data_IF_203713246920
#
_entry.id   IF_203713246920
#
_cell.length_a   1.000
_cell.length_b   1.000
_cell.length_c   1.000
_cell.angle_alpha   90.00
_cell.angle_beta   90.00
_cell.angle_gamma   90.00
#
_symmetry.space_group_name_H-M   'P 1'
#
loop_
_entity.id
_entity.type
_entity.pdbx_description
1 polymer ?
#
# COMPACT_ATOMS: atom_id res chain seq x y z
N UNK A 1 19.08 6.39 -0.58
CA UNK A 1 18.72 6.36 -2.35
C UNK A 1 16.83 6.16 -1.90
N UNK A 2 16.50 7.08 -2.41
CA UNK A 2 14.76 6.86 -2.34
C UNK A 2 14.94 6.40 -3.62
N UNK A 3 13.27 5.21 -3.22
CA UNK A 3 12.59 3.87 -4.12
C UNK A 3 11.22 5.00 -4.49
N UNK A 4 10.32 4.70 -5.65
CA UNK A 4 9.62 5.28 -6.24
C UNK A 4 8.86 3.70 -6.58
N UNK A 5 7.51 3.80 -6.61
CA UNK A 5 6.20 2.93 -7.34
C UNK A 5 5.08 3.42 -7.59
N UNK A 6 4.39 3.05 -8.22
CA UNK A 6 3.18 3.29 -8.56
C UNK A 6 2.11 2.68 -7.80
N UNK A 7 1.01 3.28 -7.02
CA UNK A 7 -0.24 2.67 -7.03
C UNK A 7 -1.31 2.88 -7.23
N UNK A 8 -2.27 1.67 -7.66
CA UNK A 8 -3.43 1.23 -8.52
C UNK A 8 -4.17 1.13 -7.65
N UNK A 9 -5.66 1.76 -7.98
CA UNK A 9 -6.36 1.43 -7.42
C UNK A 9 -7.17 0.46 -8.15
N UNK A 10 -7.26 0.20 -9.30
CA UNK A 10 -7.74 -0.84 -10.25
C UNK A 10 -9.50 -0.58 -10.33
N UNK A 11 -9.37 0.40 -10.72
CA UNK A 11 -11.28 1.28 -10.94
C UNK A 11 -11.53 0.73 -11.49
N UNK A 12 -12.80 0.29 -12.56
CA UNK A 12 -13.07 -0.10 -13.42
C UNK A 12 -14.62 0.41 -13.70
N UNK A 13 -15.08 0.48 -14.89
CA UNK A 13 -15.99 1.08 -15.14
C UNK A 13 -16.46 0.88 -16.94
N UNK A 14 -17.84 0.56 -17.38
CA UNK A 14 -18.42 0.10 -18.29
C UNK A 14 -18.98 1.45 -18.95
N UNK A 15 -17.96 2.57 -19.21
CA UNK A 15 -18.55 4.68 -19.66
C UNK A 15 -17.13 4.64 -20.57
N UNK A 16 -17.66 5.58 -21.67
CA UNK A 16 -17.11 6.31 -22.43
C UNK A 16 -15.72 6.94 -21.88
N UNK A 17 -14.52 7.22 -22.59
CA UNK A 17 -12.96 7.33 -21.83
C UNK A 17 -12.49 6.81 -20.91
N UNK A 18 -13.12 4.92 -20.03
CA UNK A 18 -12.61 4.30 -19.77
C UNK A 18 -11.77 3.17 -20.66
N UNK A 19 -10.60 2.88 -21.16
CA UNK A 19 -9.85 1.80 -21.23
C UNK A 19 -10.18 0.43 -20.42
N UNK A 20 -10.31 0.89 -19.01
CA UNK A 20 -10.56 -0.42 -17.86
C UNK A 20 -11.94 -0.81 -18.01
N UNK A 21 -12.43 -1.46 -18.71
CA UNK A 21 -14.26 -1.47 -18.44
C UNK A 21 -14.98 -2.62 -17.80
N UNK A 22 -13.79 -3.02 -17.41
CA UNK A 22 -14.16 -4.60 -16.77
C UNK A 22 -13.12 -4.96 -15.72
N UNK A 23 -13.43 -6.06 -14.84
CA UNK A 23 -12.58 -6.45 -13.99
C UNK A 23 -11.59 -7.35 -13.93
N UNK A 24 -11.49 -7.80 -15.61
CA UNK A 24 -10.58 -8.77 -16.10
C UNK A 24 -9.97 -7.73 -16.65
N UNK A 25 -10.17 -6.49 -17.24
CA UNK A 25 -9.12 -5.48 -17.86
C UNK A 25 -8.39 -4.63 -16.57
N UNK A 26 -9.04 -4.51 -15.59
CA UNK A 26 -8.52 -4.09 -14.31
C UNK A 26 -7.37 -5.34 -13.89
N UNK A 27 -7.56 -6.62 -13.78
CA UNK A 27 -6.60 -7.25 -13.02
C UNK A 27 -5.35 -7.51 -14.56
N UNK A 28 -5.42 -7.68 -16.22
CA UNK A 28 -4.86 -8.09 -16.84
C UNK A 28 -4.16 -6.55 -17.35
N UNK A 29 -4.25 -5.63 -17.09
CA UNK A 29 -4.03 -4.32 -17.00
C UNK A 29 -3.05 -3.68 -16.08
N UNK A 30 -2.97 -4.08 -15.20
CA UNK A 30 -2.86 -4.20 -13.98
C UNK A 30 -0.91 -4.49 -13.76
N UNK A 31 -1.14 -6.03 -14.36
CA UNK A 31 0.02 -7.01 -14.71
C UNK A 31 0.72 -6.47 -15.63
N UNK A 32 0.46 -5.79 -16.77
CA UNK A 32 0.95 -5.35 -17.80
C UNK A 32 1.26 -4.19 -17.57
N UNK A 33 0.52 -3.30 -16.62
CA UNK A 33 1.58 -1.94 -16.38
C UNK A 33 2.87 -1.91 -15.23
N UNK A 34 2.36 -3.12 -14.29
CA UNK A 34 4.05 -3.85 -13.99
C UNK A 34 5.26 -3.95 -14.56
N UNK A 35 4.69 -4.82 -15.43
CA UNK A 35 5.68 -4.99 -16.51
C UNK A 35 6.65 -3.88 -16.90
N UNK A 36 5.93 -2.83 -17.59
CA UNK A 36 6.01 -1.78 -17.76
C UNK A 36 6.85 -0.79 -17.25
N UNK A 37 6.33 -0.62 -15.87
CA UNK A 37 6.79 -0.22 -14.62
C UNK A 37 8.43 -0.07 -14.67
N UNK A 38 8.61 -2.21 -14.54
CA UNK A 38 9.79 -2.46 -14.61
C UNK A 38 10.67 -2.44 -15.52
N UNK A 39 10.54 -1.72 -16.75
CA UNK A 39 10.93 -1.82 -17.84
C UNK A 39 11.60 -0.09 -17.35
N UNK A 40 10.76 0.77 -17.33
CA UNK A 40 11.09 2.18 -16.84
C UNK A 40 12.07 2.09 -15.86
N UNK A 41 12.39 1.07 -15.18
CA UNK A 41 13.04 0.93 -13.59
C UNK A 41 12.25 1.53 -13.17
N UNK A 42 11.59 1.80 -12.36
CA UNK A 42 10.19 1.75 -11.12
C UNK A 42 10.38 0.98 -10.09
N UNK A 43 10.75 0.82 -8.80
CA UNK A 43 11.23 -0.08 -7.85
C UNK A 43 10.07 -0.65 -7.34
N UNK A 44 8.46 -0.09 -7.39
CA UNK A 44 7.29 -0.89 -7.32
C UNK A 44 6.45 -1.06 -7.70
N UNK A 45 5.15 -1.97 -7.91
CA UNK A 45 4.21 -2.18 -7.80
C UNK A 45 2.64 -2.34 -7.12
N UNK A 46 2.50 -1.30 -6.79
CA UNK A 46 1.27 -1.56 -5.29
C UNK A 46 0.56 -1.86 -6.39
N UNK A 47 -0.96 -2.21 -5.01
CA UNK A 47 -2.39 -2.22 -5.53
C UNK A 47 -3.19 -1.70 -3.82
N UNK A 48 -4.09 -1.19 -4.35
CA UNK A 48 -4.79 -1.08 -3.27
C UNK A 48 -6.10 -2.22 -3.10
N UNK A 49 -6.27 -2.82 -2.25
CA UNK A 49 -7.13 -3.34 -2.12
C UNK A 49 -8.77 -2.96 -1.43
N UNK A 50 -9.90 -3.04 -2.12
CA UNK A 50 -11.54 -2.81 -1.53
C UNK A 50 -12.23 -3.99 -1.55
N UNK A 51 -13.03 -3.77 -0.79
CA UNK A 51 -14.22 -5.03 -0.92
C UNK A 51 -15.67 -4.01 -1.35
N UNK A 52 -16.52 -5.30 -2.05
CA UNK A 52 -17.86 -4.68 -2.28
C UNK A 52 -17.52 -3.08 -3.24
N UNK A 53 -16.69 -2.97 -3.73
CA UNK A 53 -16.34 -1.98 -4.90
C UNK A 53 -15.78 -2.32 -6.11
N UNK A 54 -16.04 -1.35 -7.14
CA UNK A 54 -15.57 -1.79 -8.41
C UNK A 54 -13.76 -1.26 -8.54
N UNK A 55 -13.32 -2.12 -7.73
CA UNK A 55 -11.97 -2.00 -7.73
C UNK A 55 -11.25 -3.45 -7.26
N UNK A 56 -10.01 -3.61 -6.78
CA UNK A 56 -9.05 -4.44 -7.26
C UNK A 56 -9.62 -4.97 -5.44
N UNK A 57 -9.56 -6.25 -5.23
CA UNK A 57 -10.38 -6.91 -3.80
C UNK A 57 -9.40 -8.49 -3.90
N UNK A 58 -8.93 -8.79 -4.20
CA UNK A 58 -7.91 -10.17 -3.81
C UNK A 58 -6.33 -10.12 -4.52
N UNK A 59 -5.82 -9.38 -3.81
CA UNK A 59 -4.31 -9.11 -4.06
C UNK A 59 -3.37 -10.23 -4.41
N UNK A 60 -3.32 -11.16 -3.62
CA UNK A 60 -2.65 -12.26 -3.79
C UNK A 60 -2.48 -13.09 -5.05
N UNK A 61 -3.85 -13.50 -6.02
CA UNK A 61 -3.30 -13.71 -7.40
C UNK A 61 -3.31 -13.30 -8.23
N UNK A 62 -3.45 -12.15 -7.87
CA UNK A 62 -2.91 -10.97 -8.55
C UNK A 62 -1.06 -10.52 -8.83
N UNK A 63 -0.99 -10.24 -7.30
CA UNK A 63 0.79 -10.04 -6.90
C UNK A 63 1.37 -11.23 -7.30
N UNK A 64 0.90 -12.42 -6.97
CA UNK A 64 1.95 -14.27 -7.90
C UNK A 64 1.90 -14.02 -9.40
N UNK A 65 0.99 -13.40 -9.78
CA UNK A 65 1.21 -13.40 -11.25
C UNK A 65 2.05 -12.17 -11.57
N UNK A 66 1.89 -11.35 -11.61
CA UNK A 66 2.66 -9.98 -11.05
C UNK A 66 4.43 -10.67 -10.97
N UNK A 67 4.61 -11.06 -9.84
CA UNK A 67 5.64 -11.74 -9.15
C UNK A 67 6.33 -12.76 -10.62
N UNK A 68 5.26 -13.81 -10.89
CA UNK A 68 5.92 -14.51 -12.14
C UNK A 68 5.84 -13.69 -13.48
N UNK A 69 5.62 -12.56 -13.76
CA UNK A 69 5.77 -11.76 -15.23
C UNK A 69 7.17 -10.92 -14.70
N UNK A 70 7.56 -10.56 -13.53
CA UNK A 70 8.43 -9.74 -13.66
C UNK A 70 9.48 -10.28 -12.97
N UNK A 71 10.95 -9.38 -12.85
CA UNK A 71 12.00 -9.88 -12.36
C UNK A 71 12.96 -9.20 -11.07
N UNK A 72 12.52 -8.01 -10.92
CA UNK A 72 13.02 -6.81 -10.20
C UNK A 72 12.16 -6.16 -9.66
N UNK A 73 10.99 -5.62 -9.79
CA UNK A 73 10.22 -4.76 -8.96
C UNK A 73 9.59 -5.40 -8.02
N UNK A 74 9.38 -4.87 -6.87
CA UNK A 74 8.92 -4.93 -5.91
C UNK A 74 7.94 -5.18 -6.06
N UNK A 75 6.28 -6.02 -5.57
CA UNK A 75 5.29 -6.04 -5.39
C UNK A 75 4.51 -6.08 -4.21
N UNK A 76 3.11 -5.16 -4.24
CA UNK A 76 3.11 -4.67 -2.76
C UNK A 76 1.27 -4.75 -2.52
N UNK A 77 1.28 -4.19 -1.44
CA UNK A 77 -0.61 -3.46 -1.53
C UNK A 77 -0.34 -2.48 -0.44
N UNK A 78 -1.47 -1.55 -0.89
CA UNK A 78 -1.59 -0.12 -0.20
C UNK A 78 -2.67 -0.02 -0.03
N UNK A 79 -3.52 -0.46 0.84
CA UNK A 79 -3.17 -1.81 1.80
C UNK A 79 -4.25 -2.75 2.18
N UNK A 80 -4.01 -4.27 2.38
CA UNK A 80 -5.14 -5.24 3.16
C UNK A 80 -5.67 -4.63 3.92
N UNK A 81 -7.23 -4.51 4.31
CA UNK A 81 -7.90 -4.64 5.67
C UNK A 81 -8.23 -5.73 5.87
N UNK A 82 -7.22 -5.30 7.40
CA UNK A 82 -7.27 -6.89 8.42
C UNK A 82 -8.40 -7.23 8.75
N UNK A 83 -9.70 -6.45 8.68
CA UNK A 83 -11.28 -6.98 9.19
C UNK A 83 -11.50 -7.89 8.53
N UNK A 84 -11.25 -8.16 7.26
CA UNK A 84 -11.82 -8.89 5.97
C UNK A 84 -10.99 -10.38 6.10
N UNK A 85 -10.27 -10.40 6.60
CA UNK A 85 -8.96 -11.09 6.60
C UNK A 85 -8.91 -12.48 7.48
N UNK A 86 -8.52 -13.43 6.88
CA UNK A 86 -8.41 -15.01 8.04
C UNK A 86 -6.87 -14.80 8.27
N UNK A 87 -6.14 -14.32 9.07
CA UNK A 87 -4.82 -14.53 9.34
C UNK A 87 -3.62 -15.71 9.08
N UNK A 88 -4.30 -16.78 8.85
CA UNK A 88 -3.75 -18.41 8.87
C UNK A 88 -3.73 -18.07 7.65
N UNK A 89 -5.21 -18.24 6.63
CA UNK A 89 -5.23 -18.23 5.16
C UNK A 89 -4.31 -17.09 4.34
N UNK A 90 -4.31 -15.45 5.20
CA UNK A 90 -3.19 -14.82 4.54
C UNK A 90 -1.67 -15.37 4.88
N UNK A 91 -1.29 -15.70 5.75
CA UNK A 91 0.14 -16.17 5.73
C UNK A 91 0.38 -16.99 5.14
N UNK A 92 -0.67 -18.22 4.38
CA UNK A 92 -0.02 -19.29 3.26
C UNK A 92 -0.22 -18.17 2.23
N UNK A 93 -1.15 -17.59 1.54
CA UNK A 93 -1.26 -16.62 0.38
C UNK A 93 0.05 -15.53 0.29
N UNK A 94 0.18 -15.08 1.59
CA UNK A 94 1.92 -14.22 1.35
C UNK A 94 2.81 -14.82 1.25
N UNK A 95 3.11 -16.27 1.99
CA UNK A 95 4.60 -16.80 1.64
C UNK A 95 4.07 -17.66 0.24
N UNK A 96 3.40 -17.81 -0.31
CA UNK A 96 3.28 -18.47 -1.73
C UNK A 96 3.52 -16.97 -2.67
N UNK A 97 3.00 -16.07 -2.65
CA UNK A 97 3.07 -15.22 -3.29
C UNK A 97 4.41 -14.63 -3.12
N UNK A 98 5.14 -14.50 -2.02
CA UNK A 98 6.38 -14.06 -1.85
C UNK A 98 6.99 -15.08 -2.28
N UNK A 99 7.49 -16.26 -2.35
CA UNK A 99 8.36 -17.37 -2.63
C UNK A 99 8.29 -17.46 -4.51
N UNK A 100 7.15 -17.34 -4.84
CA UNK A 100 7.22 -17.29 -6.43
C UNK A 100 7.55 -15.97 -6.94
N UNK A 101 7.54 -14.35 -6.14
CA UNK A 101 8.44 -13.59 -6.71
C UNK A 101 10.01 -13.16 -5.92
N UNK A 102 10.22 -14.15 -5.57
CA UNK A 102 12.01 -14.15 -5.41
C UNK A 102 12.03 -13.68 -4.17
N UNK A 103 10.96 -12.97 -2.87
CA UNK A 103 11.40 -12.56 -1.95
C UNK A 103 10.74 -10.70 -1.91
N UNK A 104 10.11 -10.27 -3.12
CA UNK A 104 9.82 -9.38 -3.49
C UNK A 104 8.31 -9.06 -3.26
N UNK A 105 7.96 -9.66 -2.17
CA UNK A 105 6.47 -8.68 -1.61
C UNK A 105 6.43 -8.20 -0.55
N UNK A 106 5.67 -6.79 -0.76
CA UNK A 106 5.99 -5.78 0.47
C UNK A 106 4.85 -5.15 0.63
N UNK A 107 3.76 -6.31 1.71
CA UNK A 107 2.83 -6.57 2.19
C UNK A 107 2.14 -5.53 3.43
N UNK A 108 1.48 -4.70 2.79
CA UNK A 108 1.03 -3.50 3.17
C UNK A 108 -0.57 -4.32 3.83
N UNK A 109 -0.60 -3.79 4.78
CA UNK A 109 -2.34 -4.09 5.89
C UNK A 109 -2.62 -2.74 6.79
N UNK A 110 -3.40 -3.33 7.29
CA UNK A 110 -4.09 -1.78 8.14
C UNK A 110 -5.12 -2.18 8.81
N UNK A 111 -5.92 -1.96 9.32
CA UNK A 111 -7.42 -1.51 10.13
C UNK A 111 -8.78 -1.70 9.06
N UNK A 112 -8.64 -1.02 7.84
CA UNK A 112 -8.78 -0.45 6.70
C UNK A 112 -9.34 0.64 6.76
N UNK A 113 -9.74 1.66 5.82
CA UNK A 113 -10.24 2.99 5.61
C UNK A 113 -11.80 3.01 6.02
N UNK A 114 -12.89 4.09 6.03
CA UNK A 114 -14.26 4.08 5.63
C UNK A 114 -14.24 3.23 4.26
N UNK A 115 -16.38 2.99 4.55
CA UNK A 115 -16.20 2.02 3.38
C UNK A 115 -17.62 2.59 2.92
N UNK A 116 -18.46 2.15 1.81
CA UNK A 116 -19.84 2.51 1.83
C UNK A 116 -20.61 1.56 2.74
N UNK A 117 -20.21 0.31 2.27
CA UNK A 117 -20.93 -1.38 2.81
C UNK A 117 -20.39 -1.13 4.30
N UNK A 118 -22.35 -1.36 4.76
CA UNK A 118 -22.24 -1.34 6.53
C UNK A 118 -21.80 -2.53 6.60
N UNK A 119 -21.27 -2.52 8.01
CA UNK A 119 -20.39 -3.86 8.39
C UNK A 119 -20.25 -4.98 7.56
N UNK A 120 -19.12 -4.70 6.64
CA UNK A 120 -18.67 -5.23 5.13
C UNK A 120 -18.27 -6.49 5.83
N UNK A 121 -17.39 -6.52 7.05
CA UNK A 121 -16.52 -7.59 7.41
C UNK A 121 -17.15 -8.82 8.26
N UNK A 122 -18.24 -8.58 8.46
CA UNK A 122 -19.45 -9.52 8.73
C UNK A 122 -19.83 -10.42 8.33
N UNK A 123 -20.17 -9.82 6.58
CA UNK A 123 -20.26 -10.98 5.43
C UNK A 123 -19.46 -11.65 5.15
N UNK A 124 -18.02 -11.52 5.60
CA UNK A 124 -17.29 -12.19 5.55
C UNK A 124 -17.27 -13.43 6.73
N UNK A 125 -17.85 -13.04 7.93
CA UNK A 125 -18.39 -13.71 9.14
C UNK A 125 -17.57 -13.50 10.25
N UNK A 126 -17.02 -12.73 10.04
CA UNK A 126 -15.96 -11.65 11.02
C UNK A 126 -16.40 -10.87 12.09
N UNK A 127 -17.27 -10.98 12.42
CA UNK A 127 -18.29 -10.40 14.01
C UNK A 127 -16.72 -9.95 14.99
N UNK A 128 -16.65 -9.24 15.56
CA UNK A 128 -15.88 -8.69 16.62
C UNK A 128 -16.52 -8.95 17.92
N UNK A 129 -15.35 -10.01 18.66
CA UNK A 129 -16.25 -9.98 19.97
C UNK A 129 -16.55 -8.99 20.57
N UNK A 130 -18.10 -9.02 21.70
CA UNK A 130 -18.26 -8.25 22.18
C UNK A 130 -17.57 -7.39 23.26
N UNK A 131 -17.87 -6.13 22.95
CA UNK A 131 -16.96 -4.97 23.31
C UNK A 131 -15.56 -4.83 22.86
N UNK A 132 -15.13 -4.99 22.07
CA UNK A 132 -14.06 -4.81 20.91
C UNK A 132 -14.48 -4.56 19.91
N UNK A 133 -13.38 -3.25 19.17
CA UNK A 133 -14.26 -2.30 18.27
C UNK A 133 -13.39 -3.22 16.84
N UNK A 134 -13.87 -2.42 15.70
CA UNK A 134 -13.29 -3.08 14.78
C UNK A 134 -12.00 -3.01 14.05
N UNK A 135 -10.69 -1.51 15.32
CA UNK A 135 -9.71 -1.48 15.09
C UNK A 135 -8.80 -2.55 16.13
N UNK A 136 -9.36 -2.72 17.16
CA UNK A 136 -8.90 -3.97 17.69
C UNK A 136 -9.19 -5.27 17.19
N UNK A 137 -9.98 -5.87 16.61
CA UNK A 137 -9.94 -6.72 15.57
C UNK A 137 -8.77 -7.20 14.28
N UNK A 138 -9.09 -5.69 13.83
CA UNK A 138 -7.79 -6.09 13.04
C UNK A 138 -6.60 -6.04 13.31
N UNK A 139 -5.84 -5.63 14.43
CA UNK A 139 -4.88 -5.56 15.47
C UNK A 139 -4.70 -6.65 16.19
N UNK A 140 -5.56 -7.44 16.32
CA UNK A 140 -5.45 -8.78 16.90
C UNK A 140 -5.60 -10.07 15.78
N UNK A 141 -6.03 -9.72 14.71
CA UNK A 141 -5.92 -9.93 13.44
C UNK A 141 -4.57 -10.00 13.17
N UNK A 142 -3.45 -9.36 12.92
CA UNK A 142 -2.37 -8.87 12.44
C UNK A 142 -1.39 -9.28 13.66
N UNK A 143 -1.19 -8.91 14.55
CA UNK A 143 -0.72 -9.60 15.24
C UNK A 143 -0.69 -11.18 15.32
N UNK A 144 -1.72 -12.29 15.36
CA UNK A 144 -1.55 -13.90 14.65
C UNK A 144 -0.84 -13.99 13.19
N UNK A 145 -0.93 -13.14 12.31
CA UNK A 145 -0.79 -12.94 11.39
C UNK A 145 0.76 -12.99 11.28
N UNK A 146 1.53 -11.93 12.18
CA UNK A 146 2.89 -11.79 12.04
C UNK A 146 3.26 -13.23 13.20
N UNK A 147 2.86 -13.49 14.14
CA UNK A 147 3.25 -14.69 14.41
C UNK A 147 3.43 -15.99 13.51
N UNK A 148 2.57 -15.87 12.85
CA UNK A 148 2.22 -17.49 11.68
C UNK A 148 3.06 -17.26 10.88
N UNK A 149 3.47 -15.74 10.45
CA UNK A 149 4.87 -15.87 9.48
C UNK A 149 6.08 -15.94 9.88
N UNK A 150 6.41 -15.75 11.34
CA UNK A 150 7.39 -15.95 12.11
C UNK A 150 7.70 -17.23 12.25
N UNK A 151 6.85 -18.46 11.95
CA UNK A 151 7.35 -19.94 12.20
C UNK A 151 6.62 -20.35 13.43
N UNK A 152 5.66 -19.19 14.42
CA UNK A 152 5.20 -19.75 15.38
C UNK A 152 4.13 -20.89 14.85
N UNK A 153 4.23 -21.71 16.37
CA UNK A 153 3.15 -22.83 16.31
C UNK A 153 1.33 -22.83 16.56
N UNK A 154 0.93 -22.35 15.87
CA UNK A 154 -0.82 -22.16 15.66
C UNK A 154 -1.57 -23.32 15.65
N UNK A 155 -1.32 -24.51 15.61
CA UNK A 155 -1.92 -25.79 15.83
C UNK A 155 -1.35 -26.86 16.19
N UNK A 156 -1.71 -27.82 16.21
CA UNK A 156 -1.07 -29.20 17.47
C UNK A 156 -1.21 -30.73 16.44
N UNK A 157 -0.30 -31.44 16.42
CA UNK A 157 -0.21 -32.59 16.04
C UNK A 157 -0.69 -33.66 16.21
N UNK A 158 -1.71 -34.10 15.86
CA UNK A 158 -2.96 -35.71 16.29
C UNK A 158 -1.49 -36.59 16.73
N UNK A 159 -1.22 -37.12 17.74
CA UNK A 159 -0.28 -37.95 18.40
C UNK A 159 -0.37 -39.61 18.03
N UNK A 160 -1.80 -39.78 17.94
CA UNK A 160 -2.50 -40.99 17.68
C UNK A 160 -1.76 -40.96 16.10
N UNK A 161 -1.89 -40.24 15.32
CA UNK A 161 -1.52 -40.46 13.73
C UNK A 161 0.23 -39.59 13.67
N UNK A 162 0.40 -39.11 13.94
CA UNK A 162 2.15 -38.82 13.98
C UNK A 162 3.40 -39.51 14.97
N UNK A 163 2.68 -40.11 15.46
CA UNK A 163 3.64 -40.99 16.86
C UNK A 163 4.30 -39.67 17.70
N UNK A 164 3.62 -38.76 17.79
CA UNK A 164 4.75 -37.31 18.34
C UNK A 164 3.78 -36.39 18.63
N UNK A 165 3.95 -35.98 19.66
CA UNK A 165 3.37 -34.67 20.40
C UNK A 165 4.62 -33.21 20.10
N UNK A 166 3.28 -32.01 19.50
CA UNK A 166 4.12 -30.97 18.81
C UNK A 166 3.13 -30.08 18.68
N UNK A 167 4.06 -28.81 18.20
CA UNK A 167 3.46 -27.48 17.45
C UNK A 167 3.43 -27.71 15.86
N UNK A 168 2.17 -26.81 15.29
CA UNK A 168 2.60 -27.11 14.01
C UNK A 168 2.55 -25.43 13.58
N UNK A 169 3.22 -25.25 12.51
CA UNK A 169 3.35 -23.67 12.15
C UNK A 169 2.80 -23.93 10.42
N UNK A 170 2.27 -22.74 10.21
CA UNK A 170 1.68 -22.64 8.71
C UNK A 170 2.81 -22.55 8.07
N UNK A 171 2.27 -23.43 6.65
CA UNK A 171 3.10 -23.73 5.85
C UNK A 171 2.85 -22.82 4.18
N UNK A 172 3.48 -22.57 3.68
CA UNK A 172 4.68 -22.55 3.10
C UNK A 172 5.56 -21.50 4.05
N UNK A 173 7.00 -21.40 4.85
CA UNK A 173 7.36 -20.11 5.14
C UNK A 173 8.15 -19.27 3.99
N UNK A 174 8.02 -17.99 4.11
CA UNK A 174 9.05 -17.13 3.49
C UNK A 174 9.94 -16.83 4.32
N UNK A 175 10.83 -16.92 4.06
CA UNK A 175 12.26 -16.37 4.59
C UNK A 175 12.34 -14.71 4.48
N UNK A 176 12.45 -14.23 5.55
CA UNK A 176 12.62 -12.93 5.45
C UNK A 176 11.12 -11.99 5.21
N UNK A 177 10.02 -12.57 4.81
CA UNK A 177 8.77 -11.78 4.70
C UNK A 177 8.47 -10.99 5.77
N UNK A 178 8.55 -11.25 7.02
CA UNK A 178 8.39 -10.59 8.35
C UNK A 178 9.06 -8.61 8.09
N UNK A 179 9.97 -8.95 7.56
CA UNK A 179 10.87 -7.34 7.79
C UNK A 179 10.01 -6.73 6.56
N UNK A 180 9.21 -7.18 5.60
CA UNK A 180 8.51 -6.44 4.27
C UNK A 180 7.42 -6.49 4.66
N UNK A 181 6.67 -6.82 6.11
CA UNK A 181 5.34 -6.66 5.94
C UNK A 181 5.11 -4.42 6.83
N UNK A 182 4.33 -3.95 6.10
CA UNK A 182 4.01 -2.66 6.03
C UNK A 182 2.54 -2.36 7.25
N UNK A 183 2.39 -1.41 7.84
CA UNK A 183 1.29 -0.64 8.36
C UNK A 183 0.73 0.72 7.79
N UNK A 184 -0.30 0.56 7.39
CA UNK A 184 -1.02 1.52 6.89
C UNK A 184 -1.52 2.38 7.83
N UNK A 185 -1.15 3.60 7.83
CA UNK A 185 -1.27 4.26 9.00
C UNK A 185 -2.12 5.94 9.15
N UNK A 186 -3.22 5.89 9.12
CA UNK A 186 -3.82 7.41 9.59
C UNK A 186 -3.83 7.99 10.80
N UNK A 187 -3.41 7.94 11.55
CA UNK A 187 -2.99 8.36 12.96
C UNK A 187 -1.33 8.14 12.99
N UNK A 188 -1.18 9.29 14.01
CA UNK A 188 -0.20 9.22 14.97
C UNK A 188 0.00 8.13 15.77
N UNK A 189 -1.42 8.16 17.08
CA UNK A 189 -1.11 6.91 17.41
C UNK A 189 -1.11 5.28 16.78
N UNK A 190 -1.15 5.25 15.54
CA UNK A 190 -1.39 3.95 14.81
C UNK A 190 0.17 3.86 14.59
N UNK A 191 0.82 4.67 13.81
CA UNK A 191 1.88 5.02 13.41
C UNK A 191 2.98 4.52 14.20
N UNK A 192 2.89 4.69 16.17
CA UNK A 192 3.79 4.13 17.23
C UNK A 192 3.53 2.69 17.16
N UNK A 193 2.20 2.26 17.20
CA UNK A 193 1.77 1.05 17.54
C UNK A 193 2.62 0.22 16.17
N UNK A 194 2.29 0.46 14.75
CA UNK A 194 3.24 -0.24 14.10
C UNK A 194 4.72 -0.41 14.40
N UNK A 195 5.82 0.80 14.32
CA UNK A 195 6.88 0.48 15.26
C UNK A 195 7.38 -0.35 16.43
N UNK A 196 6.25 -0.55 17.33
CA UNK A 196 6.41 -1.01 18.23
C UNK A 196 6.09 -2.67 18.04
N UNK A 197 5.24 -3.60 16.92
CA UNK A 197 5.25 -4.23 16.31
C UNK A 197 6.65 -4.48 15.11
N UNK A 198 7.39 -3.78 14.80
CA UNK A 198 8.44 -4.01 13.68
C UNK A 198 8.01 -4.10 12.43
N UNK A 199 6.82 -2.97 12.52
CA UNK A 199 6.58 -3.21 10.94
C UNK A 199 6.81 -2.05 10.45
N UNK A 200 7.07 -1.86 8.99
CA UNK A 200 7.25 -0.63 8.02
C UNK A 200 6.09 -0.07 8.05
N UNK A 201 6.49 1.63 7.60
CA UNK A 201 5.19 2.60 7.63
C UNK A 201 4.61 3.01 6.28
N UNK A 202 3.41 2.79 6.27
CA UNK A 202 3.20 3.30 4.95
C UNK A 202 2.32 4.51 5.29
N UNK A 203 2.49 6.27 5.48
CA UNK A 203 1.68 6.66 5.81
C UNK A 203 0.47 6.83 4.78
N UNK A 204 -0.56 7.15 5.71
CA UNK A 204 -1.98 6.80 4.66
C UNK A 204 -1.88 8.17 3.55
N UNK A 205 -2.94 8.15 2.48
CA UNK A 205 -3.19 9.34 1.88
C UNK A 205 -4.39 10.31 2.26
N UNK A 206 -4.99 9.85 3.32
CA UNK A 206 -5.63 10.81 4.40
C UNK A 206 -5.22 10.95 6.13
N UNK A 207 -5.20 11.88 6.76
CA UNK A 207 -5.07 11.43 7.73
C UNK A 207 -6.04 11.90 9.06
N UNK A 208 -7.01 11.22 9.41
CA UNK A 208 -8.06 10.98 10.76
C UNK A 208 -7.82 12.41 11.68
N UNK A 209 -6.85 12.86 11.62
CA UNK A 209 -6.51 14.04 12.66
C UNK A 209 -5.78 15.44 11.86
N UNK A 210 -6.90 16.05 12.16
CA UNK A 210 -7.15 17.88 11.30
C UNK A 210 -6.70 18.46 12.69
N UNK A 211 -4.91 19.09 12.30
CA UNK A 211 -4.88 20.34 13.53
C UNK A 211 -4.38 21.44 12.94
N UNK A 212 -4.93 21.43 11.63
CA UNK A 212 -4.68 23.06 10.80
C UNK A 212 -3.49 23.06 10.28
N UNK A 213 -2.41 22.37 10.53
CA UNK A 213 -1.11 21.96 9.82
C UNK A 213 -1.60 21.52 8.80
N UNK A 214 -0.56 21.63 7.28
CA UNK A 214 -0.32 21.27 6.15
C UNK A 214 -0.21 19.70 6.06
N UNK A 215 -0.80 18.94 5.33
CA UNK A 215 -1.31 17.14 5.45
C UNK A 215 0.64 17.04 5.17
N UNK A 216 1.24 17.47 4.46
CA UNK A 216 3.08 16.78 4.63
C UNK A 216 3.49 17.29 5.60
N UNK A 217 2.92 18.12 6.07
CA UNK A 217 3.84 18.81 7.68
C UNK A 217 3.41 17.29 8.54
N UNK A 218 2.05 17.08 8.99
CA UNK A 218 1.43 16.11 9.71
C UNK A 218 1.96 14.62 9.69
N UNK A 219 2.06 14.50 8.20
CA UNK A 219 2.62 13.01 7.52
C UNK A 219 4.46 12.76 8.35
N UNK A 220 5.32 14.68 8.23
CA UNK A 220 6.71 14.24 8.81
C UNK A 220 6.73 13.87 10.01
N UNK A 221 5.52 14.80 10.78
CA UNK A 221 5.58 14.57 12.30
C UNK A 221 5.16 12.91 12.93
N UNK A 222 4.15 12.54 11.82
CA UNK A 222 4.21 10.95 12.08
C UNK A 222 5.01 10.26 11.77
N UNK A 223 5.70 10.19 10.43
CA UNK A 223 7.47 9.97 10.26
C UNK A 223 8.38 9.87 11.15
N UNK A 224 8.31 11.28 11.87
CA UNK A 224 9.21 11.34 13.78
C UNK A 224 9.10 10.78 14.36
N UNK A 225 7.87 10.78 14.73
CA UNK A 225 7.02 10.06 15.96
C UNK A 225 6.99 8.48 15.82
N UNK A 226 6.73 7.91 14.53
CA UNK A 226 6.94 6.49 14.11
C UNK A 226 8.81 6.21 13.93
N UNK A 227 9.66 6.93 14.25
CA UNK A 227 11.64 6.43 14.02
C UNK A 227 11.49 6.47 15.28
N UNK A 228 11.02 7.62 15.73
CA UNK A 228 11.28 7.63 18.02
C UNK A 228 10.58 6.05 18.38
N UNK A 229 9.52 6.08 18.14
CA UNK A 229 8.83 4.49 18.37
C UNK A 229 9.63 3.29 17.95
N UNK A 230 10.33 3.56 17.10
CA UNK A 230 11.30 2.32 16.65
C UNK A 230 12.45 2.37 17.58
N UNK A 231 12.79 3.36 17.61
CA UNK A 231 14.12 3.26 18.66
C UNK A 231 14.25 3.03 19.97
N UNK A 232 12.93 3.45 20.86
CA UNK A 232 12.27 2.81 22.08
C UNK A 232 12.68 1.31 21.84
N UNK A 233 11.70 0.68 20.93
CA UNK A 233 11.45 -0.64 20.71
C UNK A 233 12.65 -1.42 20.77
N UNK A 234 13.61 -1.06 20.48
CA UNK A 234 15.06 -1.74 20.42
C UNK A 234 15.35 -2.42 19.16
N UNK A 235 14.73 -2.39 18.21
CA UNK A 235 15.08 -2.61 16.70
C UNK A 235 16.31 -2.47 16.01
N UNK A 236 16.73 -3.16 15.62
CA UNK A 236 18.29 -3.09 14.89
C UNK A 236 18.16 -2.89 13.44
N UNK A 237 17.11 -3.16 12.62
CA UNK A 237 16.95 -2.94 11.33
C UNK A 237 16.90 -1.75 11.42
N UNK A 238 17.17 -0.99 9.93
CA UNK A 238 16.65 0.21 9.49
C UNK A 238 15.25 0.02 8.78
N UNK A 239 13.93 0.76 9.58
CA UNK A 239 12.72 0.68 8.97
C UNK A 239 12.66 1.37 7.90
N UNK A 240 11.28 1.06 6.64
CA UNK A 240 11.03 1.86 5.67
C UNK A 240 9.73 2.21 6.02
N UNK A 241 9.76 4.06 5.25
CA UNK A 241 8.93 4.54 5.38
C UNK A 241 8.21 4.74 3.67
N UNK A 242 6.96 4.83 3.59
CA UNK A 242 6.21 5.36 2.22
C UNK A 242 5.36 6.26 2.62
N UNK A 243 5.32 7.33 1.72
CA UNK A 243 3.98 8.18 1.53
C UNK A 243 3.52 7.78 0.17
N UNK A 244 1.98 8.13 0.15
CA UNK A 244 1.61 7.92 -1.57
C UNK A 244 1.38 9.84 -1.68
N UNK A 245 1.32 10.43 -3.17
CA UNK A 245 1.10 10.82 -4.01
C UNK A 245 0.26 11.13 -5.23
N UNK A 246 -0.67 12.04 -5.53
CA UNK A 246 -1.01 12.10 -6.64
C UNK A 246 -0.48 13.01 -7.62
N UNK A 247 0.47 12.33 -8.73
CA UNK A 247 1.28 12.92 -9.45
C UNK A 247 1.05 13.04 -10.95
N UNK A 248 0.22 14.19 -11.37
CA UNK A 248 -0.54 13.79 -13.12
C UNK A 248 0.17 15.16 -13.58
N UNK A 249 1.29 14.81 -14.15
CA UNK A 249 2.34 15.31 -15.39
C UNK A 249 1.51 15.94 -16.59
N UNK A 250 1.28 17.60 -16.74
CA UNK A 250 0.45 17.72 -17.98
C UNK A 250 1.58 18.13 -18.78
N UNK A 251 1.74 16.97 -20.27
CA UNK A 251 3.09 17.37 -21.04
C UNK A 251 2.32 17.36 -22.41
N UNK A 252 1.15 17.29 -22.57
CA UNK A 252 0.02 16.95 -24.06
C UNK A 252 -0.95 17.46 -23.64
N UNK A 253 -1.66 18.65 -24.50
CA UNK A 253 -3.08 18.84 -24.89
C UNK A 253 -3.90 17.90 -24.13
N UNK A 254 -4.18 16.71 -24.46
CA UNK A 254 -5.13 15.70 -23.38
C UNK A 254 -4.64 15.33 -22.26
N UNK A 255 -3.51 15.76 -21.59
CA UNK A 255 -3.27 15.93 -19.91
C UNK A 255 -4.24 16.83 -19.37
N UNK A 256 -4.39 18.44 -19.97
CA UNK A 256 -4.87 19.14 -19.95
C UNK A 256 -6.33 19.29 -19.89
N UNK A 257 -6.76 18.21 -20.40
CA UNK A 257 -8.15 17.86 -20.08
C UNK A 257 -8.57 17.00 -19.24
N UNK A 258 -8.05 16.49 -19.15
CA UNK A 258 -8.26 14.93 -18.13
C UNK A 258 -7.82 16.04 -16.71
N UNK A 259 -7.05 16.57 -16.42
CA UNK A 259 -6.24 16.89 -15.63
C UNK A 259 -5.96 18.34 -14.86
N UNK A 260 -6.34 19.19 -16.14
CA UNK A 260 -6.11 20.79 -15.70
C UNK A 260 -6.96 21.31 -15.06
N UNK A 261 -8.46 20.49 -14.52
CA UNK A 261 -8.92 21.56 -13.62
C UNK A 261 -9.67 20.68 -12.22
N UNK A 262 -8.46 19.89 -11.98
CA UNK A 262 -7.77 19.39 -10.42
C UNK A 262 -7.17 20.28 -9.53
N UNK A 263 -7.89 19.92 -8.52
CA UNK A 263 -7.30 20.81 -7.10
C UNK A 263 -6.17 20.46 -6.57
N UNK A 264 -5.51 21.54 -6.45
CA UNK A 264 -3.91 22.07 -5.90
C UNK A 264 -3.61 21.97 -4.85
N UNK A 265 -4.77 22.30 -4.01
CA UNK A 265 -4.60 22.64 -2.33
C UNK A 265 -5.05 21.21 -1.33
N UNK A 266 -4.47 20.58 -0.69
CA UNK A 266 -5.26 20.12 0.33
C UNK A 266 -6.35 20.11 1.00
N UNK A 267 -7.18 19.15 0.72
CA UNK A 267 -8.61 18.84 1.25
C UNK A 267 -9.37 18.68 2.59
N UNK A 268 -10.04 19.06 2.73
CA UNK A 268 -10.87 18.81 4.43
C UNK A 268 -12.13 18.06 4.39
N UNK A 269 -12.37 17.16 4.77
CA UNK A 269 -13.29 16.30 4.96
C UNK A 269 -14.10 15.81 6.22
N UNK A 270 -15.27 15.17 6.43
CA UNK A 270 -15.59 14.44 7.37
C UNK A 270 -15.96 12.89 6.89
N UNK A 271 -15.08 12.30 7.53
CA UNK A 271 -14.61 10.50 7.54
C UNK A 271 -15.23 9.87 8.77
N UNK A 272 -16.23 9.04 8.88
CA UNK A 272 -17.41 8.63 9.74
C UNK A 272 -17.05 9.88 10.86
N UNK A 273 -17.53 10.47 10.89
CA UNK A 273 -17.85 11.55 11.62
C UNK A 273 -16.67 12.35 12.25
N UNK A 274 -15.52 12.12 11.41
CA UNK A 274 -13.96 12.25 12.33
C UNK A 274 -13.00 13.22 11.27
N UNK A 275 -12.95 14.48 11.43
CA UNK A 275 -12.68 15.18 10.61
C UNK A 275 -10.70 14.88 10.07
N UNK A 276 -10.81 14.90 8.50
CA UNK A 276 -9.77 14.07 7.83
C UNK A 276 -9.36 15.11 7.03
N UNK A 277 -8.34 15.12 6.88
CA UNK A 277 -7.39 16.16 5.98
C UNK A 277 -6.75 15.47 4.81
N UNK A 278 -6.95 15.30 3.92
CA UNK A 278 -6.19 14.36 2.17
C UNK A 278 -5.40 15.54 1.53
N UNK A 279 -4.35 14.96 1.12
CA UNK A 279 -3.56 15.75 0.73
C UNK A 279 -3.73 16.05 -0.44
N UNK A 280 -2.79 17.45 -1.22
CA UNK A 280 -3.26 17.73 -2.88
C UNK A 280 -2.99 17.01 -3.49
N UNK A 281 -3.29 17.42 -5.12
CA UNK A 281 -2.62 16.71 -6.40
C UNK A 281 -1.65 17.40 -6.97
N UNK A 282 -0.61 16.98 -7.38
CA UNK A 282 0.74 17.47 -7.81
C UNK A 282 0.67 17.32 -9.32
N UNK A 283 -0.09 18.03 -10.04
CA UNK A 283 -0.98 18.67 -11.66
C UNK A 283 -0.18 19.97 -11.99
N UNK A 284 0.56 19.50 -13.66
CA UNK A 284 0.89 20.62 -14.03
C UNK A 284 2.44 20.21 -15.04
N UNK A 285 3.15 21.30 -15.28
CA UNK A 285 4.52 21.05 -16.08
C UNK A 285 5.30 20.53 -14.86
N UNK A 286 6.34 19.51 -15.46
CA UNK A 286 7.24 18.45 -14.81
C UNK A 286 8.03 19.16 -13.66
N UNK A 287 8.52 20.23 -14.43
CA UNK A 287 9.79 20.73 -13.33
C UNK A 287 8.93 21.71 -12.15
N UNK A 288 7.71 22.36 -12.50
CA UNK A 288 6.94 22.56 -11.59
C UNK A 288 6.78 21.58 -10.16
N UNK A 289 6.36 20.16 -10.79
CA UNK A 289 5.58 19.48 -9.82
C UNK A 289 6.95 18.57 -9.05
N UNK A 290 8.49 18.45 -9.93
CA UNK A 290 9.65 18.31 -9.36
C UNK A 290 9.68 19.21 -8.11
N UNK A 291 9.91 20.86 -8.20
CA UNK A 291 9.85 21.60 -7.54
C UNK A 291 9.21 21.35 -6.29
N UNK A 292 8.06 21.10 -6.40
CA UNK A 292 6.84 21.21 -5.04
C UNK A 292 7.33 20.06 -4.33
N UNK A 293 7.20 18.72 -5.11
CA UNK A 293 7.44 17.84 -4.54
C UNK A 293 8.98 17.32 -3.68
N UNK A 294 10.09 18.16 -4.03
CA UNK A 294 11.25 18.64 -3.30
C UNK A 294 11.16 19.46 -1.97
N UNK A 295 10.08 20.00 -1.81
CA UNK A 295 9.36 21.38 -1.03
C UNK A 295 8.49 20.06 0.06
N UNK A 296 8.19 19.13 -0.28
CA UNK A 296 7.08 18.49 0.46
C UNK A 296 8.06 17.90 1.34
N UNK A 297 7.34 17.65 2.74
CA UNK A 297 8.16 17.63 4.20
C UNK A 297 8.11 16.07 4.66
N UNK A 298 7.10 15.61 3.99
CA UNK A 298 6.67 14.06 3.96
C UNK A 298 7.70 13.41 2.89
N UNK A 299 7.58 13.85 1.80
CA UNK A 299 8.56 13.09 0.79
C UNK A 299 10.05 13.22 1.34
N UNK A 300 10.63 14.20 1.53
CA UNK A 300 11.34 14.70 2.17
C UNK A 300 11.61 13.25 3.52
N UNK A 301 11.09 12.88 4.21
CA UNK A 301 11.05 12.14 5.34
C UNK A 301 11.01 11.00 4.71
N UNK A 302 10.54 10.39 3.39
CA UNK A 302 9.95 9.16 3.39
C UNK A 302 11.27 8.62 2.38
N UNK A 303 11.07 6.94 2.89
CA UNK A 303 11.93 6.24 1.68
C UNK A 303 11.54 5.56 0.89
N UNK A 304 10.60 5.60 0.21
CA UNK A 304 9.34 5.03 -0.67
C UNK A 304 8.27 5.91 -0.89
N UNK A 305 8.09 6.79 -2.36
CA UNK A 305 7.03 7.14 -2.32
C UNK A 305 5.88 6.51 -3.59
N UNK A 306 5.01 6.40 -2.89
CA UNK A 306 3.69 5.47 -4.45
C UNK A 306 3.28 6.87 -4.71
N UNK A 307 3.10 6.66 -6.09
CA UNK A 307 2.55 7.44 -7.13
C UNK A 307 1.12 7.04 -7.87
N UNK A 308 0.24 7.63 -6.85
CA UNK A 308 -1.66 7.00 -7.42
C UNK A 308 -1.52 6.99 -9.07
N UNK A 309 -1.89 5.79 -9.40
CA UNK A 309 -2.15 6.14 -11.37
C UNK A 309 -3.75 6.06 -11.54
N UNK A 310 -4.16 6.93 -12.73
CA UNK A 310 -5.36 7.25 -13.12
C UNK A 310 -5.85 5.56 -14.20
N UNK A 311 -5.50 4.80 -13.68
CA UNK A 311 -5.65 3.34 -14.08
C UNK A 311 -6.77 3.16 -15.01
N UNK A 312 -7.97 3.54 -14.98
CA UNK A 312 -9.14 3.79 -16.16
C UNK A 312 -8.51 4.42 -17.67
N UNK A 313 -7.29 4.95 -17.73
CA UNK A 313 -6.81 5.65 -18.75
C UNK A 313 -5.73 4.84 -19.72
N UNK A 314 -5.94 3.67 -18.79
CA UNK A 314 -5.02 2.46 -19.81
C UNK A 314 -3.48 2.45 -19.91
N UNK A 315 -3.20 1.16 -19.74
CA UNK A 315 -1.78 0.96 -19.75
C UNK A 315 -0.57 1.74 -20.40
N UNK A 316 -1.17 1.93 -21.71
CA UNK A 316 0.08 2.92 -22.39
C UNK A 316 -0.01 4.55 -21.54
N UNK A 317 -1.12 4.80 -21.75
CA UNK A 317 -1.03 5.76 -20.83
C UNK A 317 -0.81 6.32 -19.55
N UNK A 318 -0.55 5.38 -18.21
CA UNK A 318 -0.07 5.49 -17.28
C UNK A 318 1.28 4.88 -17.46
N UNK A 319 1.87 4.04 -18.41
CA UNK A 319 3.59 4.34 -18.63
C UNK A 319 3.94 5.37 -19.06
N UNK A 320 3.71 6.25 -19.96
CA UNK A 320 3.74 7.27 -20.32
C UNK A 320 3.80 8.44 -18.97
N UNK A 321 2.79 8.20 -17.81
CA UNK A 321 3.10 9.00 -16.63
C UNK A 321 4.49 8.62 -16.36
N UNK A 322 4.98 7.55 -16.13
CA UNK A 322 5.61 6.69 -15.03
C UNK A 322 6.65 6.91 -15.66
N UNK A 323 7.05 6.89 -17.08
CA UNK A 323 8.06 7.65 -18.02
C UNK A 323 8.44 9.20 -17.67
N UNK A 324 7.25 10.13 -17.75
CA UNK A 324 7.94 11.31 -17.32
C UNK A 324 8.06 11.74 -16.12
N UNK A 325 7.42 10.56 -14.94
CA UNK A 325 8.27 10.95 -14.06
C UNK A 325 9.29 10.49 -13.23
N UNK A 326 9.97 9.04 -13.85
CA UNK A 326 11.26 8.41 -13.64
C UNK A 326 12.04 9.74 -14.16
N UNK A 327 11.87 10.40 -15.18
CA UNK A 327 12.72 11.17 -15.90
C UNK A 327 12.76 12.91 -15.57
N UNK A 328 11.61 13.03 -15.15
CA UNK A 328 11.77 14.70 -14.64
C UNK A 328 11.88 14.69 -13.55
N UNK A 329 10.86 13.82 -12.90
CA UNK A 329 10.39 14.28 -11.13
C UNK A 329 11.36 13.66 -10.26
N UNK A 330 11.13 12.00 -10.27
CA UNK A 330 12.00 11.63 -9.71
C UNK A 330 13.50 11.70 -9.08
N UNK A 331 14.06 12.02 -10.22
CA UNK A 331 16.10 12.78 -9.93
C UNK A 331 15.46 13.74 -8.64
N UNK A 332 14.65 15.26 -9.13
CA UNK A 332 14.85 15.91 -7.78
C UNK A 332 14.13 15.58 -6.37
N UNK A 333 13.92 14.22 -6.42
CA UNK A 333 13.11 13.97 -4.97
C UNK A 333 14.36 13.03 -4.25
N UNK A 334 15.52 12.62 -4.72
CA UNK A 334 16.71 12.23 -4.97
C UNK A 334 16.52 10.12 -4.95
N UNK A 335 15.68 10.31 -6.35
CA UNK A 335 15.75 8.66 -6.42
C UNK A 335 16.73 8.39 -8.29
N UNK A 336 16.91 7.90 -8.32
CA UNK A 336 17.88 7.24 -9.38
C UNK A 336 17.34 5.78 -9.81
N UNK A 337 17.18 5.74 -11.29
CA UNK A 337 17.19 3.93 -11.55
C UNK A 337 18.17 3.13 -11.26
N UNK A 338 17.86 1.97 -10.49
CA UNK A 338 18.96 1.07 -9.83
C UNK A 338 19.74 0.41 -11.25
N UNK A 339 20.90 0.33 -11.71
CA UNK A 339 21.48 0.00 -12.73
C UNK A 339 21.56 -1.60 -12.95
#
# INVERSE_FOLDING_TARGET
MKKIGFLSFGHWRDAAGSETRSAADSLLQTIELAEAAEELGVDGAFVRVHHFERQLASPFPLLAAIGARTRRIEIGTGVIDMRYENPLYMAEEAAAADLISGGRLQLGVSRGSPETVLRGAEAFGYIPPEGTDAAELARSKTELFLQAIDGAAVARTDPARTGVSGGLAIQPQSPGLRERVWWGSGTRATGRWAAAQGMNLQSSTLLTEDTGVPFDQLQAEQIALYRQAWQEAGHTRTPRISVSRSVLPVTEEIDEIYFGAQAHDDQVGLLEGVRSRFGRTYVGDPARIAEELSADEAVKAADYILFTVPNQLGVAYNARILETITRHIAPAIGWSASS
#
